data_IF_270482138770
#
_entry.id   IF_270482138770
#
_cell.length_a   1.000
_cell.length_b   1.000
_cell.length_c   1.000
_cell.angle_alpha   90.00
_cell.angle_beta   90.00
_cell.angle_gamma   90.00
#
_symmetry.space_group_name_H-M   'P 1'
#
loop_
_entity.id
_entity.type
_entity.pdbx_description
1 polymer ?
#
# COMPACT_ATOMS: atom_id res chain seq x y z
N UNK A 1 16.28 41.84 35.96
CA UNK A 1 15.24 41.58 37.78
C UNK A 1 14.58 40.74 37.35
N UNK A 2 14.59 39.23 37.87
CA UNK A 2 14.27 38.92 39.38
C UNK A 2 12.78 38.94 39.43
N UNK A 3 12.13 38.08 39.87
CA UNK A 3 12.24 36.83 40.92
C UNK A 3 10.91 35.79 40.11
N UNK A 4 11.08 34.88 39.95
CA UNK A 4 11.21 34.04 40.94
C UNK A 4 10.36 33.51 42.49
N UNK A 5 9.60 32.71 42.46
CA UNK A 5 9.31 31.98 43.68
C UNK A 5 9.24 30.52 43.79
N UNK A 6 9.77 29.86 43.86
CA UNK A 6 9.68 27.88 44.07
C UNK A 6 9.12 28.19 45.80
N UNK A 7 8.58 26.61 45.53
CA UNK A 7 8.71 25.63 47.25
C UNK A 7 7.61 25.05 46.85
N UNK A 8 8.09 23.70 46.64
CA UNK A 8 8.93 22.37 47.27
C UNK A 8 8.05 22.05 48.61
N UNK A 9 7.34 20.78 48.75
CA UNK A 9 8.13 19.41 48.80
C UNK A 9 6.90 18.13 49.01
N UNK A 10 7.04 17.54 48.71
CA UNK A 10 7.31 15.95 49.35
C UNK A 10 5.35 14.95 49.86
N UNK A 11 5.23 14.13 49.67
CA UNK A 11 6.12 13.07 49.10
C UNK A 11 5.76 11.55 49.09
N UNK A 12 6.37 10.46 48.96
CA UNK A 12 5.97 9.16 48.36
C UNK A 12 5.15 8.35 49.73
N UNK A 13 4.30 7.53 49.36
CA UNK A 13 4.80 5.71 49.37
C UNK A 13 3.44 5.02 48.89
N UNK A 14 3.64 3.82 48.74
CA UNK A 14 2.97 2.22 48.95
C UNK A 14 2.06 1.83 47.89
N UNK A 15 2.37 0.97 46.85
CA UNK A 15 2.46 -0.61 46.70
C UNK A 15 1.39 -1.02 47.02
N UNK A 16 0.43 -1.45 46.72
CA UNK A 16 -0.87 -2.65 47.08
C UNK A 16 -0.61 -3.15 45.97
N UNK A 17 -0.29 -4.80 46.16
CA UNK A 17 -0.18 -5.90 45.20
C UNK A 17 -1.72 -6.24 45.02
N UNK A 18 -2.05 -6.62 43.65
CA UNK A 18 -3.09 -7.66 42.69
C UNK A 18 -2.18 -8.70 41.97
N UNK A 19 -3.02 -9.95 42.56
CA UNK A 19 -2.44 -11.25 42.00
C UNK A 19 -2.90 -11.35 40.38
N UNK A 20 -2.12 -11.10 39.50
CA UNK A 20 -2.36 -11.35 37.92
C UNK A 20 -1.99 -12.98 37.96
N UNK A 21 -2.97 -13.81 38.16
CA UNK A 21 -2.65 -15.50 37.20
C UNK A 21 -2.42 -15.53 36.26
N UNK A 22 -0.69 -15.90 36.16
CA UNK A 22 -0.09 -16.31 35.10
C UNK A 22 -0.31 -17.90 35.18
N UNK A 23 -1.00 -18.86 34.33
CA UNK A 23 -1.01 -20.16 34.22
C UNK A 23 0.17 -20.47 32.61
N UNK A 24 1.37 -20.35 33.99
CA UNK A 24 2.39 -21.04 33.08
C UNK A 24 2.37 -22.84 33.52
N UNK A 25 1.97 -23.53 32.14
CA UNK A 25 2.73 -24.76 32.04
C UNK A 25 4.01 -25.01 31.77
N UNK A 26 4.86 -25.16 33.01
CA UNK A 26 6.23 -26.31 32.52
C UNK A 26 6.02 -27.33 31.29
N UNK A 27 6.76 -27.38 30.13
CA UNK A 27 8.00 -28.92 30.19
C UNK A 27 9.69 -28.48 30.09
N UNK A 28 9.62 -29.19 30.55
CA UNK A 28 10.98 -29.33 31.01
C UNK A 28 12.28 -29.09 29.85
N UNK A 29 12.99 -28.65 30.27
CA UNK A 29 15.04 -28.89 29.74
C UNK A 29 15.60 -29.39 28.60
N UNK A 30 16.33 -28.60 27.87
CA UNK A 30 17.86 -28.62 28.67
C UNK A 30 18.68 -27.38 27.67
N UNK A 31 19.16 -26.59 28.43
CA UNK A 31 20.67 -25.74 28.28
C UNK A 31 21.67 -26.42 27.09
N UNK A 32 21.86 -25.80 26.13
CA UNK A 32 23.19 -25.81 25.58
C UNK A 32 23.16 -27.01 24.02
N UNK A 33 23.17 -25.39 22.76
CA UNK A 33 24.27 -25.37 22.02
C UNK A 33 24.13 -24.50 21.22
N UNK A 34 25.52 -23.89 20.70
CA UNK A 34 25.24 -22.55 19.42
C UNK A 34 25.62 -23.44 18.32
N UNK A 35 24.81 -22.43 17.16
CA UNK A 35 25.24 -22.58 15.49
C UNK A 35 25.11 -23.57 15.11
N UNK A 36 23.77 -23.43 14.36
CA UNK A 36 23.20 -23.32 12.41
C UNK A 36 22.70 -22.40 12.30
N UNK A 37 22.56 -21.61 10.80
CA UNK A 37 21.52 -20.72 10.49
C UNK A 37 21.37 -21.39 9.44
N UNK A 38 20.83 -22.29 9.28
CA UNK A 38 19.92 -23.91 7.84
C UNK A 38 19.31 -25.06 8.53
N UNK A 39 18.30 -24.24 9.41
CA UNK A 39 17.24 -25.29 10.21
C UNK A 39 16.05 -24.64 9.60
N UNK A 40 15.35 -23.96 8.87
CA UNK A 40 13.89 -23.78 9.04
C UNK A 40 12.64 -25.07 9.07
N UNK A 41 12.40 -25.63 10.48
CA UNK A 41 11.85 -27.02 9.96
C UNK A 41 10.58 -26.54 9.98
N UNK A 42 9.45 -27.06 9.00
CA UNK A 42 8.08 -26.66 8.54
C UNK A 42 7.27 -27.47 9.38
N UNK A 43 6.67 -26.29 10.43
CA UNK A 43 5.40 -27.17 11.49
C UNK A 43 4.02 -26.78 10.15
N UNK A 44 3.67 -28.22 10.21
CA UNK A 44 2.60 -28.37 9.60
C UNK A 44 1.44 -28.36 10.88
N UNK A 45 0.19 -27.85 11.23
CA UNK A 45 -0.94 -27.87 11.46
C UNK A 45 -1.73 -28.67 10.87
N UNK A 46 -2.00 -30.08 11.43
CA UNK A 46 -2.87 -30.98 10.36
C UNK A 46 -4.47 -30.53 11.44
N UNK A 47 -5.16 -30.22 11.30
CA UNK A 47 -6.58 -30.26 11.77
C UNK A 47 -7.30 -31.48 11.37
N UNK A 48 -7.87 -32.73 11.84
CA UNK A 48 -8.57 -34.05 11.59
C UNK A 48 -10.13 -33.31 11.69
N UNK A 49 -10.59 -33.18 10.28
CA UNK A 49 -11.98 -32.75 9.87
C UNK A 49 -12.78 -34.44 9.76
N UNK A 50 -13.33 -34.86 10.73
CA UNK A 50 -14.21 -35.79 9.90
C UNK A 50 -15.37 -35.69 9.07
N UNK A 51 -15.00 -36.08 7.93
CA UNK A 51 -15.99 -36.34 6.98
C UNK A 51 -17.51 -36.81 7.05
N UNK A 52 -18.58 -35.78 6.39
CA UNK A 52 -20.07 -36.44 6.20
C UNK A 52 -20.70 -35.56 5.91
N UNK A 53 -21.08 -36.17 4.17
CA UNK A 53 -20.85 -35.68 3.16
C UNK A 53 -21.72 -34.58 2.28
N UNK A 54 -21.32 -33.48 1.61
CA UNK A 54 -22.44 -33.07 0.19
C UNK A 54 -23.32 -31.76 0.79
N UNK A 55 -22.72 -30.62 0.54
CA UNK A 55 -23.46 -29.88 -0.35
C UNK A 55 -22.29 -28.43 -0.77
N UNK A 56 -22.53 -28.65 -2.44
CA UNK A 56 -21.47 -28.03 -3.47
C UNK A 56 -21.75 -26.06 -2.07
N UNK A 57 -20.51 -25.93 -1.82
CA UNK A 57 -19.65 -24.62 -1.76
C UNK A 57 -18.62 -24.56 -2.16
N UNK A 58 -18.60 -23.32 -3.44
CA UNK A 58 -17.19 -22.94 -3.59
C UNK A 58 -15.94 -22.33 -3.03
N UNK A 59 -14.97 -22.87 -2.49
CA UNK A 59 -14.66 -22.47 -0.99
C UNK A 59 -13.15 -21.43 -1.78
N UNK A 60 -13.15 -20.30 -1.43
CA UNK A 60 -12.09 -19.37 -1.94
C UNK A 60 -11.23 -20.22 -1.19
N UNK A 61 -10.19 -20.15 -2.26
CA UNK A 61 -8.42 -20.67 -1.71
C UNK A 61 -8.20 -19.38 -1.34
N UNK A 62 -7.69 -19.53 -0.31
CA UNK A 62 -6.70 -18.14 0.46
C UNK A 62 -5.23 -18.72 -0.32
N UNK A 63 -4.86 -17.10 -0.78
CA UNK A 63 -3.62 -17.03 -1.40
C UNK A 63 -3.81 -18.09 -3.27
N UNK A 64 -4.46 -16.50 -3.74
CA UNK A 64 -3.79 -16.30 -5.36
C UNK A 64 -2.50 -15.49 -5.75
N UNK A 65 -1.65 -16.01 -5.08
CA UNK A 65 -0.19 -15.62 -6.06
C UNK A 65 -0.79 -16.28 -7.65
N UNK A 66 -1.02 -15.27 -8.50
CA UNK A 66 -1.45 -15.85 -9.37
C UNK A 66 -0.41 -15.98 -10.13
N UNK A 67 -0.14 -17.20 -10.47
CA UNK A 67 0.90 -18.09 -11.27
C UNK A 67 0.44 -17.99 -12.55
N UNK A 68 0.32 -16.93 -13.52
CA UNK A 68 -0.09 -17.10 -14.62
C UNK A 68 -0.61 -16.03 -15.38
N UNK A 69 -0.18 -15.08 -15.71
CA UNK A 69 -0.34 -14.27 -16.54
C UNK A 69 0.78 -12.37 -16.80
N UNK A 70 2.27 -12.93 -17.20
CA UNK A 70 3.11 -12.09 -17.28
C UNK A 70 1.83 -11.22 -18.69
N UNK A 71 1.10 -10.43 -18.36
CA UNK A 71 1.38 -9.59 -20.09
C UNK A 71 2.58 -9.82 -21.04
N UNK A 72 2.28 -10.38 -21.90
CA UNK A 72 3.05 -9.88 -22.78
C UNK A 72 3.07 -8.94 -23.49
N UNK A 73 3.92 -7.59 -23.04
CA UNK A 73 3.59 -6.14 -23.95
C UNK A 73 4.40 -4.93 -22.85
N UNK A 74 4.39 -5.31 -21.30
CA UNK A 74 5.54 -4.29 -20.79
C UNK A 74 7.01 -4.53 -20.80
N UNK A 75 7.19 -4.16 -22.27
CA UNK A 75 8.70 -3.21 -22.49
C UNK A 75 8.93 -2.86 -21.56
N UNK A 76 10.23 -3.50 -20.80
CA UNK A 76 11.17 -2.34 -19.38
C UNK A 76 11.48 -1.46 -20.44
N UNK A 77 10.83 -0.45 -20.97
CA UNK A 77 11.51 1.02 -20.92
C UNK A 77 11.44 1.71 -19.56
N UNK A 78 13.11 0.59 -19.16
CA UNK A 78 13.46 1.54 -17.59
C UNK A 78 13.63 3.42 -18.21
N UNK A 79 13.22 3.69 -17.44
CA UNK A 79 13.83 5.49 -16.89
C UNK A 79 15.12 5.02 -17.08
N UNK A 80 15.29 6.09 -18.42
CA UNK A 80 16.45 5.99 -19.46
C UNK A 80 17.19 5.57 -18.47
N UNK A 81 18.19 4.49 -18.75
CA UNK A 81 19.55 4.06 -17.99
C UNK A 81 20.27 4.83 -18.32
N UNK A 82 21.37 5.55 -17.17
CA UNK A 82 22.29 6.64 -17.87
C UNK A 82 23.48 5.75 -17.95
N UNK A 83 23.38 4.20 -17.49
CA UNK A 83 24.77 2.94 -17.61
C UNK A 83 23.95 1.68 -17.42
N UNK A 84 25.05 0.96 -17.88
CA UNK A 84 24.58 -0.20 -17.63
C UNK A 84 24.73 -1.20 -15.91
N UNK A 85 25.00 -0.22 -15.65
CA UNK A 85 25.67 -1.11 -13.64
C UNK A 85 24.63 -0.09 -12.91
N UNK A 86 23.58 0.61 -13.00
CA UNK A 86 22.85 1.71 -12.52
C UNK A 86 21.64 0.72 -12.44
N UNK A 87 21.29 0.06 -11.48
CA UNK A 87 20.67 -0.92 -10.92
C UNK A 87 18.82 0.05 -10.79
N UNK A 88 17.68 0.31 -11.77
CA UNK A 88 16.76 1.44 -12.03
C UNK A 88 16.24 1.24 -9.83
N UNK A 89 15.89 2.29 -9.12
CA UNK A 89 15.33 2.11 -8.26
C UNK A 89 13.66 1.75 -8.38
N UNK A 90 13.35 0.94 -7.27
CA UNK A 90 11.84 0.48 -6.75
C UNK A 90 11.13 1.53 -7.43
N UNK A 91 9.75 1.16 -8.25
CA UNK A 91 9.01 1.80 -8.36
C UNK A 91 7.68 0.94 -7.84
N UNK A 92 6.99 1.67 -6.96
CA UNK A 92 5.64 0.79 -6.82
C UNK A 92 4.46 1.55 -6.83
N UNK A 93 3.65 1.40 -8.46
CA UNK A 93 2.22 1.83 -8.31
C UNK A 93 1.36 1.38 -7.44
N UNK A 94 0.39 1.89 -6.61
CA UNK A 94 -0.63 1.89 -5.72
C UNK A 94 -1.91 2.54 -5.42
N UNK A 95 -3.12 2.20 -5.57
CA UNK A 95 -3.95 2.83 -5.15
C UNK A 95 -5.76 1.70 -4.01
N UNK A 96 -6.00 2.59 -3.64
CA UNK A 96 -7.01 2.19 -2.44
C UNK A 96 -9.03 2.64 -2.96
N UNK A 97 -9.04 1.36 -2.30
CA UNK A 97 -10.95 2.06 -2.23
C UNK A 97 -10.82 2.31 -0.54
N UNK A 98 -11.63 3.18 -0.24
CA UNK A 98 -12.24 3.48 0.80
C UNK A 98 -13.49 3.64 1.35
N UNK A 99 -14.14 3.63 2.54
CA UNK A 99 -15.17 3.95 3.05
C UNK A 99 -15.67 5.46 2.43
N UNK A 100 -15.15 6.40 2.25
CA UNK A 100 -15.27 7.57 2.01
C UNK A 100 -14.24 8.42 1.54
N UNK A 101 -14.63 9.83 2.03
CA UNK A 101 -13.72 11.22 1.03
C UNK A 101 -12.40 11.67 1.80
N UNK A 102 -12.68 12.02 3.03
CA UNK A 102 -11.67 12.03 4.36
C UNK A 102 -11.04 11.08 5.16
N UNK A 103 -9.52 11.11 5.10
CA UNK A 103 -9.12 9.74 6.11
C UNK A 103 -9.22 10.31 7.50
N UNK A 104 -9.81 11.04 8.22
CA UNK A 104 -9.90 11.36 9.74
C UNK A 104 -11.00 10.70 9.78
N UNK A 105 -11.96 10.57 9.50
CA UNK A 105 -13.40 9.99 9.25
C UNK A 105 -13.14 9.05 8.97
N UNK A 106 -12.58 7.96 7.50
CA UNK A 106 -12.98 7.18 6.56
C UNK A 106 -11.83 6.42 6.82
N UNK A 107 -12.04 5.02 6.72
CA UNK A 107 -11.08 3.59 6.27
C UNK A 107 -10.57 3.41 4.91
N UNK A 108 -9.79 2.89 4.72
CA UNK A 108 -9.66 1.62 3.58
C UNK A 108 -9.97 0.46 3.89
N UNK A 109 -10.53 -0.02 2.57
CA UNK A 109 -11.59 -1.04 2.59
C UNK A 109 -10.80 -2.01 1.35
N UNK A 110 -9.78 -1.52 0.36
CA UNK A 110 -9.17 -2.14 -0.35
C UNK A 110 -8.07 -1.44 -0.72
N UNK A 111 -6.82 -2.51 -0.64
CA UNK A 111 -5.41 -1.99 -0.87
C UNK A 111 -4.70 -2.81 -2.28
N UNK A 112 -4.38 -2.31 -3.15
CA UNK A 112 -3.26 -2.84 -3.90
C UNK A 112 -1.82 -1.88 -4.18
N UNK A 113 -1.35 -2.93 -4.81
CA UNK A 113 0.02 -2.61 -5.71
C UNK A 113 0.51 -3.55 -6.26
N UNK A 114 1.15 -2.68 -7.50
CA UNK A 114 2.03 -3.06 -8.36
C UNK A 114 3.75 -2.61 -8.12
N UNK A 115 5.29 -3.64 -8.49
CA UNK A 115 6.07 -3.20 -8.38
C UNK A 115 5.93 -3.01 -10.36
N UNK A 116 6.82 -2.11 -10.75
CA UNK A 116 7.08 -2.03 -11.73
C UNK A 116 8.05 -2.61 -12.71
N UNK A 117 9.30 -3.39 -11.92
CA UNK A 117 10.16 -4.43 -12.09
C UNK A 117 9.37 -6.06 -12.54
N UNK A 118 8.57 -5.55 -12.32
CA UNK A 118 8.12 -7.10 -12.41
C UNK A 118 8.57 -8.45 -11.32
N UNK A 119 8.28 -9.24 -12.35
CA UNK A 119 8.50 -10.74 -12.05
C UNK A 119 7.62 -11.26 -11.19
N UNK A 120 8.46 -12.94 -10.68
CA UNK A 120 7.19 -13.19 -9.75
C UNK A 120 6.75 -12.57 -8.45
N UNK A 121 5.27 -12.86 -7.96
CA UNK A 121 4.35 -12.28 -6.74
C UNK A 121 5.28 -9.85 -7.25
N UNK A 122 5.16 -9.85 -7.78
CA UNK A 122 5.13 -7.96 -8.60
C UNK A 122 3.32 -7.46 -7.97
N UNK A 123 3.04 -8.05 -7.31
CA UNK A 123 1.47 -7.46 -7.12
C UNK A 123 1.64 -8.00 -5.99
N UNK A 124 0.53 -6.49 -4.90
CA UNK A 124 0.37 -7.10 -3.97
C UNK A 124 -1.18 -6.74 -3.60
N UNK A 125 -2.51 -7.23 -3.35
CA UNK A 125 -3.68 -6.74 -3.33
C UNK A 125 -4.50 -7.76 -1.93
N UNK A 126 -5.28 -7.05 -1.74
CA UNK A 126 -6.23 -7.39 -0.63
C UNK A 126 -7.27 -6.66 -0.04
N UNK A 127 -8.19 -7.09 0.36
CA UNK A 127 -9.16 -6.52 1.16
C UNK A 127 -9.24 -6.30 2.61
N UNK A 128 -9.57 -5.23 3.66
CA UNK A 128 -9.10 -4.52 4.40
C UNK A 128 -10.52 -4.25 5.05
N UNK A 129 -10.87 -5.18 5.91
CA UNK A 129 -11.66 -4.70 7.49
C UNK A 129 -11.89 -3.52 7.78
N UNK A 130 -13.00 -2.52 7.64
CA UNK A 130 -12.45 -1.27 8.20
C UNK A 130 -12.91 -0.92 9.69
N UNK A 131 -13.41 -2.03 10.14
CA UNK A 131 -13.92 -2.19 11.61
C UNK A 131 -15.15 -0.89 11.67
N UNK A 132 -15.59 -0.90 10.64
CA UNK A 132 -17.66 -0.45 10.68
C UNK A 132 -18.12 -0.40 9.12
N UNK A 133 -18.98 0.06 9.22
CA UNK A 133 -19.96 0.02 7.83
C UNK A 133 -19.47 0.47 6.80
N UNK A 134 -19.27 -0.20 5.52
CA UNK A 134 -19.12 1.00 3.99
C UNK A 134 -20.56 1.61 3.44
N UNK A 135 -20.54 2.52 3.42
CA UNK A 135 -21.70 3.65 3.03
C UNK A 135 -22.14 2.93 1.98
N UNK A 136 -23.79 2.91 1.46
CA UNK A 136 -24.17 1.88 0.34
C UNK A 136 -23.70 2.75 -0.91
N UNK A 137 -23.23 4.46 -0.70
CA UNK A 137 -22.96 4.73 -2.05
C UNK A 137 -21.33 4.59 -2.25
N UNK A 138 -20.67 4.01 -1.32
CA UNK A 138 -19.03 3.58 -1.99
C UNK A 138 -19.33 2.32 -2.31
N UNK A 139 -20.23 1.60 -1.68
CA UNK A 139 -20.71 -0.15 -2.43
C UNK A 139 -20.66 -0.06 -3.92
N UNK A 140 -21.97 0.99 -4.24
CA UNK A 140 -22.17 0.70 -5.55
C UNK A 140 -21.16 1.80 -6.26
N UNK A 141 -19.94 1.80 -6.30
CA UNK A 141 -18.97 2.33 -7.33
C UNK A 141 -18.22 1.54 -6.80
N UNK A 142 -17.59 0.58 -5.84
CA UNK A 142 -16.55 -0.03 -5.73
C UNK A 142 -16.93 -1.23 -5.70
N UNK A 143 -18.65 -1.62 -5.85
CA UNK A 143 -19.20 -3.05 -5.73
C UNK A 143 -18.17 -3.64 -4.26
N UNK A 144 -17.90 -3.38 -3.52
CA UNK A 144 -17.07 -3.53 -1.72
C UNK A 144 -18.78 -3.24 -1.21
N UNK A 145 -18.99 -4.17 -0.35
CA UNK A 145 -19.81 -3.99 0.51
C UNK A 145 -19.29 -4.14 2.06
N UNK A 146 -20.55 -3.68 3.09
CA UNK A 146 -19.88 -4.07 4.55
C UNK A 146 -19.87 -5.57 4.91
N UNK A 147 -21.00 -6.61 4.01
CA UNK A 147 -21.14 -7.70 4.09
C UNK A 147 -19.91 -8.67 3.60
N UNK A 148 -19.01 -7.78 2.74
CA UNK A 148 -17.89 -8.52 2.25
C UNK A 148 -16.50 -8.39 3.20
N UNK A 149 -16.53 -6.78 3.81
CA UNK A 149 -14.81 -6.71 3.97
C UNK A 149 -15.40 -7.02 6.05
N UNK A 150 -16.63 -7.13 6.31
CA UNK A 150 -16.84 -7.64 7.75
C UNK A 150 -16.63 -9.12 8.29
N UNK A 151 -16.36 -10.23 6.60
CA UNK A 151 -16.21 -11.62 6.61
C UNK A 151 -14.86 -11.83 7.50
N UNK A 152 -14.87 -13.32 8.51
CA UNK A 152 -13.70 -13.27 9.07
C UNK A 152 -12.38 -13.41 8.61
N UNK A 153 -12.19 -13.48 7.58
CA UNK A 153 -10.78 -14.28 6.41
C UNK A 153 -10.31 -12.72 6.39
N UNK A 154 -11.19 -11.60 6.04
CA UNK A 154 -10.97 -9.96 5.93
C UNK A 154 -9.80 -9.71 6.83
N UNK A 155 -8.65 -9.44 6.24
CA UNK A 155 -7.84 -8.77 7.96
C UNK A 155 -8.24 -7.22 8.17
N UNK A 156 -7.64 -6.82 9.42
CA UNK A 156 -7.70 -5.30 9.73
C UNK A 156 -6.33 -5.04 9.24
N UNK A 157 -6.39 -3.50 8.92
CA UNK A 157 -5.43 -2.87 8.61
C UNK A 157 -4.13 -2.93 9.15
N UNK A 158 -4.20 -3.41 10.07
CA UNK A 158 -2.81 -4.06 11.44
C UNK A 158 -2.36 -5.06 11.64
N UNK A 159 -3.19 -5.93 10.35
CA UNK A 159 -2.76 -7.52 10.03
C UNK A 159 -2.11 -7.32 8.88
N UNK A 160 -2.53 -6.73 8.38
CA UNK A 160 -2.16 -6.00 6.76
C UNK A 160 -0.71 -5.75 7.26
N UNK A 161 -0.45 -4.92 7.93
CA UNK A 161 0.89 -3.63 7.57
C UNK A 161 2.13 -4.16 7.65
N UNK A 162 2.35 -5.38 8.69
CA UNK A 162 3.29 -6.20 8.62
C UNK A 162 3.96 -6.85 7.50
N UNK A 163 2.74 -7.66 6.52
CA UNK A 163 3.11 -7.98 5.32
C UNK A 163 3.77 -7.20 4.45
N UNK A 164 3.12 -5.72 4.49
CA UNK A 164 3.16 -4.80 3.87
C UNK A 164 4.54 -3.83 3.59
N UNK A 165 5.08 -4.01 4.30
CA UNK A 165 6.21 -3.99 4.95
C UNK A 165 7.14 -4.69 4.48
N UNK A 166 6.98 -6.08 4.62
CA UNK A 166 8.18 -7.09 4.68
C UNK A 166 8.02 -7.60 3.25
N UNK A 167 6.97 -7.10 2.62
CA UNK A 167 6.46 -7.43 0.54
C UNK A 167 7.80 -6.13 0.00
N UNK A 168 7.25 -4.63 0.82
CA UNK A 168 8.26 -3.88 -0.25
C UNK A 168 9.72 -3.62 0.12
N UNK A 169 10.07 -4.09 1.41
CA UNK A 169 11.81 -4.21 1.50
C UNK A 169 12.30 -5.28 0.37
N UNK A 170 11.27 -6.58 0.30
CA UNK A 170 11.78 -7.65 -0.46
C UNK A 170 12.09 -7.27 -2.30
N UNK A 171 11.41 -5.77 -2.09
CA UNK A 171 11.36 -5.04 -3.55
C UNK A 171 12.16 -3.99 -4.04
N UNK A 172 12.83 -3.62 -2.30
CA UNK A 172 13.20 -2.54 -2.26
C UNK A 172 14.85 -2.75 -2.92
N UNK A 173 15.41 -1.41 -4.11
CA UNK A 173 16.82 -1.60 -4.69
C UNK A 173 17.69 -1.47 -3.20
N UNK A 174 18.89 -1.83 -3.03
CA UNK A 174 19.91 -1.58 -1.88
C UNK A 174 20.31 -0.15 -1.91
N UNK A 175 20.55 0.86 -0.74
CA UNK A 175 20.79 2.04 -1.34
C UNK A 175 20.09 3.17 -2.06
N UNK A 176 18.87 2.71 -2.30
CA UNK A 176 18.13 3.78 -3.06
C UNK A 176 16.39 3.48 -2.31
N UNK A 177 16.07 4.50 -2.41
CA UNK A 177 14.65 5.14 -2.08
C UNK A 177 13.16 4.37 -2.69
N UNK A 178 12.29 4.10 -2.16
CA UNK A 178 11.31 3.33 -2.51
C UNK A 178 10.14 4.64 -3.25
N UNK A 179 9.76 4.46 -4.14
CA UNK A 179 9.15 5.60 -5.44
C UNK A 179 7.21 4.67 -5.60
N UNK A 180 6.39 5.11 -4.73
CA UNK A 180 5.27 5.28 -4.50
C UNK A 180 4.56 6.38 -5.18
N UNK A 181 3.97 5.17 -6.26
CA UNK A 181 2.90 6.07 -7.36
C UNK A 181 1.40 6.33 -7.29
N UNK A 182 0.68 7.19 -7.27
CA UNK A 182 -0.69 6.81 -6.98
C UNK A 182 -1.29 8.18 -7.87
N UNK A 183 -2.88 8.14 -8.67
CA UNK A 183 -3.28 9.30 -9.42
C UNK A 183 -4.29 10.08 -8.11
N UNK A 184 -3.41 11.07 -8.11
CA UNK A 184 -4.24 12.31 -6.61
C UNK A 184 -3.45 11.77 -5.52
N UNK A 185 -2.44 11.33 -5.40
CA UNK A 185 -1.60 10.44 -4.24
C UNK A 185 -1.41 11.57 -2.50
N UNK A 186 -1.26 12.98 -3.40
CA UNK A 186 -0.73 13.79 -2.28
C UNK A 186 -2.10 14.30 -1.48
N UNK A 187 -3.16 14.33 -2.01
CA UNK A 187 -4.63 14.67 -1.82
C UNK A 187 -5.78 13.36 -1.27
N UNK A 188 -5.04 12.37 -1.55
CA UNK A 188 -5.93 11.24 -0.96
C UNK A 188 -5.30 9.72 -0.54
N UNK A 189 -4.76 9.27 -1.68
CA UNK A 189 -3.77 7.46 -1.06
C UNK A 189 -2.85 7.81 0.20
N UNK A 190 -2.18 9.12 -0.07
CA UNK A 190 -1.41 8.96 0.20
C UNK A 190 -1.79 9.82 2.45
N UNK A 191 -2.57 10.55 2.92
CA UNK A 191 -3.10 10.98 3.49
C UNK A 191 -4.17 9.61 4.16
N UNK A 192 -4.32 8.87 3.56
CA UNK A 192 -5.63 7.75 3.91
C UNK A 192 -4.42 6.02 4.46
N UNK A 193 -3.01 6.77 3.80
CA UNK A 193 -2.06 5.39 3.85
C UNK A 193 -1.42 5.67 5.50
N UNK A 194 -0.83 6.91 5.79
CA UNK A 194 -0.33 7.82 6.92
C UNK A 194 -1.32 7.64 8.06
N UNK A 195 -2.23 7.40 7.93
CA UNK A 195 -3.34 7.55 9.24
C UNK A 195 -4.16 6.12 9.36
N UNK A 196 -4.12 5.02 8.40
CA UNK A 196 -3.92 3.81 9.01
C UNK A 196 -2.53 3.53 9.62
N UNK A 197 -1.24 3.82 9.44
CA UNK A 197 0.01 3.70 10.04
C UNK A 197 0.11 4.09 11.30
N UNK A 198 -0.62 5.71 11.70
CA UNK A 198 -0.55 6.20 12.77
C UNK A 198 -1.76 5.26 13.71
N UNK A 199 -2.72 5.34 13.26
CA UNK A 199 -3.46 4.07 13.62
C UNK A 199 -3.23 2.71 14.37
N UNK A 200 -1.88 2.46 13.66
CA UNK A 200 -1.37 1.43 13.95
C UNK A 200 0.30 1.63 15.00
N UNK A 201 0.07 2.94 15.16
CA UNK A 201 1.17 3.05 16.30
C UNK A 201 2.89 2.85 15.24
N UNK A 202 2.51 3.14 14.58
CA UNK A 202 3.42 3.13 13.00
C UNK A 202 3.79 4.14 12.50
N UNK A 203 5.53 4.15 11.95
CA UNK A 203 5.42 6.02 10.84
C UNK A 203 5.78 4.97 9.40
N UNK A 204 5.70 6.08 8.26
CA UNK A 204 5.74 5.22 7.34
C UNK A 204 7.41 5.44 7.14
N UNK A 205 7.91 4.89 6.30
CA UNK A 205 9.22 4.67 6.51
C UNK A 205 9.72 5.66 5.63
N UNK A 206 10.94 6.30 6.47
CA UNK A 206 11.71 7.90 5.85
C UNK A 206 12.45 7.76 4.23
N UNK A 207 12.08 6.74 3.65
CA UNK A 207 13.00 6.28 2.38
C UNK A 207 11.75 6.18 1.53
N UNK A 208 10.66 6.38 1.81
CA UNK A 208 9.27 5.91 0.98
C UNK A 208 9.15 7.69 0.73
N UNK A 209 9.04 7.22 -0.90
CA UNK A 209 8.60 9.00 -1.63
C UNK A 209 7.44 8.87 -2.40
N UNK A 210 6.77 9.68 -2.32
CA UNK A 210 5.26 9.45 -3.14
C UNK A 210 5.24 10.79 -4.34
N UNK A 211 5.09 9.81 -5.40
CA UNK A 211 4.51 10.58 -6.90
C UNK A 211 2.95 10.20 -6.70
N UNK A 212 2.65 11.96 -7.25
CA UNK A 212 1.46 12.32 -7.76
C UNK A 212 1.38 12.63 -9.10
N UNK A 213 0.62 11.32 -10.10
CA UNK A 213 0.57 11.30 -11.25
C UNK A 213 -0.22 12.23 -11.96
N UNK A 214 -1.36 13.03 -11.25
CA UNK A 214 -2.17 13.32 -11.97
C UNK A 214 -1.32 14.95 -12.09
N UNK A 215 -0.05 15.52 -10.85
CA UNK A 215 0.20 16.54 -10.95
C UNK A 215 1.65 16.31 -12.19
N UNK A 216 1.80 15.00 -12.61
CA UNK A 216 2.77 14.88 -13.69
C UNK A 216 1.84 15.38 -14.96
N UNK A 217 0.70 14.13 -15.12
CA UNK A 217 -0.29 14.67 -16.05
C UNK A 217 -0.68 15.97 -16.65
N UNK A 218 -0.72 17.08 -15.62
CA UNK A 218 -1.29 18.38 -15.59
C UNK A 218 -0.18 19.26 -16.25
N UNK A 219 1.55 18.80 -15.92
CA UNK A 219 2.43 19.74 -16.13
C UNK A 219 2.79 18.87 -17.77
N UNK A 220 2.15 17.88 -18.31
CA UNK A 220 2.24 17.19 -19.61
C UNK A 220 1.12 17.89 -20.18
N UNK A 221 -0.38 18.21 -19.89
CA UNK A 221 -0.85 18.81 -20.48
C UNK A 221 -0.51 20.31 -21.04
N UNK A 222 -0.03 21.37 -19.99
CA UNK A 222 0.18 22.47 -19.22
C UNK A 222 1.20 22.53 -20.75
N UNK A 223 2.25 21.71 -20.97
CA UNK A 223 3.81 21.51 -22.13
C UNK A 223 3.00 22.00 -23.36
N UNK A 224 1.52 20.89 -23.65
CA UNK A 224 1.45 21.16 -24.79
C UNK A 224 0.16 21.80 -25.58
N UNK A 225 -0.31 22.57 -24.13
CA UNK A 225 -1.47 23.77 -24.82
C UNK A 225 -0.76 24.79 -24.98
N UNK A 226 0.29 24.91 -24.50
CA UNK A 226 1.27 25.92 -24.68
C UNK A 226 1.55 26.17 -26.42
N UNK A 227 1.92 25.00 -26.63
CA UNK A 227 2.12 24.67 -27.84
C UNK A 227 0.90 24.63 -28.98
N UNK A 228 -0.14 23.97 -28.19
CA UNK A 228 -1.07 24.28 -29.46
C UNK A 228 -2.36 24.84 -28.99
N UNK A 229 -2.80 25.83 -28.64
CA UNK A 229 -3.92 26.56 -28.13
C UNK A 229 -5.01 25.54 -26.98
N UNK A 230 -6.21 26.76 -26.79
CA UNK A 230 -6.64 26.53 -25.97
C UNK A 230 -7.73 25.08 -26.00
N UNK A 231 -7.46 24.09 -25.39
CA UNK A 231 -8.69 22.97 -24.69
C UNK A 231 -7.79 22.56 -23.18
N UNK A 232 -8.85 22.38 -22.10
CA UNK A 232 -8.55 21.94 -21.02
C UNK A 232 -8.54 20.56 -21.10
N UNK A 233 -7.77 19.83 -21.46
CA UNK A 233 -7.64 18.15 -21.62
C UNK A 233 -8.09 17.71 -19.79
N UNK A 234 -8.84 16.77 -19.36
CA UNK A 234 -9.15 15.72 -18.44
C UNK A 234 -8.03 15.26 -18.16
N UNK A 235 -7.59 14.81 -16.68
CA UNK A 235 -6.42 14.30 -16.61
C UNK A 235 -6.57 13.39 -15.35
N UNK A 236 -7.84 12.99 -15.41
CA UNK A 236 -8.45 11.88 -14.29
C UNK A 236 -8.02 10.88 -14.79
N UNK A 237 -7.75 9.55 -14.11
CA UNK A 237 -6.99 8.56 -15.15
C UNK A 237 -7.76 7.81 -15.80
N UNK A 238 -9.03 7.95 -16.29
CA UNK A 238 -9.94 7.44 -17.36
C UNK A 238 -9.99 7.79 -18.24
N UNK A 239 -9.63 9.38 -18.23
CA UNK A 239 -9.45 10.42 -19.70
C UNK A 239 -7.70 10.31 -20.07
N UNK A 240 -6.86 10.20 -19.17
CA UNK A 240 -5.63 9.00 -19.84
C UNK A 240 -5.31 7.95 -20.06
N UNK A 241 -6.34 6.65 -19.85
CA UNK A 241 -6.69 5.37 -20.37
C UNK A 241 -7.14 6.12 -21.48
N UNK A 242 -8.33 6.12 -21.95
CA UNK A 242 -8.79 6.48 -23.38
C UNK A 242 -7.25 7.09 -24.09
N UNK A 243 -7.02 8.45 -23.91
CA UNK A 243 -5.85 9.04 -24.41
C UNK A 243 -4.86 8.06 -24.83
N UNK A 244 -4.34 7.34 -24.12
CA UNK A 244 -3.30 6.58 -24.49
C UNK A 244 -3.96 5.63 -24.89
N UNK A 245 -5.18 4.91 -25.44
CA UNK A 245 -5.41 3.64 -26.24
C UNK A 245 -5.60 2.61 -25.29
N UNK A 246 -5.37 2.52 -23.78
CA UNK A 246 -5.22 1.56 -22.89
C UNK A 246 -6.31 0.53 -22.88
N UNK A 247 -6.66 -0.65 -23.23
CA UNK A 247 -7.82 -1.81 -22.99
C UNK A 247 -7.70 -1.82 -21.95
N UNK A 248 -9.35 -1.96 -21.05
CA UNK A 248 -9.26 -2.33 -19.54
C UNK A 248 -10.94 -3.03 -19.91
N UNK A 249 -11.47 -4.55 -19.54
CA UNK A 249 -12.36 -4.78 -19.66
C UNK A 249 -13.06 -5.41 -18.45
N UNK A 250 -12.95 -4.59 -17.59
CA UNK A 250 -14.06 -4.13 -16.41
C UNK A 250 -14.30 -3.03 -16.15
N UNK A 251 -15.17 -2.88 -15.58
CA UNK A 251 -15.96 -1.76 -14.99
C UNK A 251 -16.02 -1.38 -13.70
N UNK A 252 -15.81 -2.02 -12.63
CA UNK A 252 -15.96 -1.80 -11.31
C UNK A 252 -14.88 -0.88 -11.41
N UNK A 253 -14.75 -0.05 -9.92
CA UNK A 253 -13.69 0.52 -9.41
C UNK A 253 -13.19 -0.47 -8.66
N UNK A 254 -12.40 -0.85 -8.87
CA UNK A 254 -11.34 -1.98 -8.02
C UNK A 254 -9.91 -1.58 -7.96
N UNK A 255 -9.04 -1.44 -6.90
CA UNK A 255 -7.77 -1.17 -6.64
C UNK A 255 -6.98 -1.61 -8.08
N UNK A 256 -6.93 -2.88 -7.72
CA UNK A 256 -5.62 -3.07 -8.91
C UNK A 256 -6.14 -3.08 -10.07
N UNK A 257 -7.12 -2.93 -11.07
CA UNK A 257 -7.64 -2.21 -11.97
C UNK A 257 -7.02 -1.04 -11.95
N UNK A 258 -7.16 0.17 -11.42
CA UNK A 258 -6.95 0.80 -11.32
C UNK A 258 -5.02 1.30 -11.27
N UNK A 259 -4.72 0.52 -10.31
CA UNK A 259 -3.05 0.24 -10.34
C UNK A 259 -2.60 -0.19 -11.37
N UNK A 260 -3.18 -1.33 -12.35
CA UNK A 260 -2.84 -1.57 -14.05
C UNK A 260 -3.29 -1.00 -14.86
N UNK A 261 -3.98 0.30 -15.10
CA UNK A 261 -3.93 1.27 -16.01
C UNK A 261 -2.97 2.02 -15.83
N UNK A 262 -3.08 2.66 -15.01
CA UNK A 262 -2.06 3.91 -13.83
C UNK A 262 -0.48 2.86 -14.24
N UNK A 263 -0.37 1.86 -13.91
CA UNK A 263 0.86 1.57 -13.91
C UNK A 263 1.42 1.50 -15.75
N UNK A 264 0.71 1.43 -16.84
CA UNK A 264 0.51 1.91 -17.99
C UNK A 264 0.47 3.38 -18.65
N UNK A 265 -0.70 4.34 -17.69
CA UNK A 265 -0.31 5.79 -18.00
C UNK A 265 0.51 6.27 -17.78
N UNK A 266 1.33 5.59 -16.48
CA UNK A 266 2.75 6.44 -15.63
C UNK A 266 4.28 6.59 -16.25
N UNK A 267 3.85 5.11 -17.28
CA UNK A 267 5.14 4.94 -18.51
C UNK A 267 4.81 6.21 -19.30
N UNK A 268 4.06 6.10 -19.78
CA UNK A 268 3.41 6.59 -21.18
C UNK A 268 4.33 8.74 -20.84
N UNK A 269 3.43 8.73 -19.29
CA UNK A 269 3.93 10.18 -19.09
C UNK A 269 5.17 10.32 -19.06
N UNK A 270 5.98 9.95 -18.02
CA UNK A 270 7.18 9.66 -17.82
C UNK A 270 7.92 9.63 -19.08
N UNK A 271 7.60 9.25 -20.02
CA UNK A 271 7.97 9.15 -21.58
C UNK A 271 8.24 10.40 -22.32
N UNK A 272 6.76 10.81 -22.29
CA UNK A 272 6.27 11.64 -22.62
C UNK A 272 7.22 12.99 -22.26
N UNK A 273 7.33 13.30 -20.93
CA UNK A 273 8.21 14.09 -20.09
C UNK A 273 9.56 13.92 -20.16
N UNK A 274 10.06 13.08 -20.68
CA UNK A 274 11.41 12.16 -20.83
C UNK A 274 12.33 12.46 -19.44
N UNK A 275 11.55 11.89 -18.36
CA UNK A 275 11.60 11.84 -16.67
C UNK A 275 12.94 10.50 -16.60
N UNK A 276 13.44 10.94 -16.23
CA UNK A 276 14.62 9.63 -15.70
C UNK A 276 14.19 9.04 -14.24
N UNK A 277 14.41 8.05 -13.65
CA UNK A 277 14.39 7.94 -11.78
C UNK A 277 14.84 9.07 -11.28
N UNK A 278 15.63 9.48 -11.27
CA UNK A 278 16.39 10.89 -10.42
C UNK A 278 15.30 11.94 -10.82
N UNK A 279 14.82 12.22 -11.54
CA UNK A 279 13.52 13.11 -12.16
C UNK A 279 12.11 13.19 -12.01
N UNK A 280 11.57 11.69 -11.65
CA UNK A 280 10.54 10.97 -11.06
C UNK A 280 11.04 11.15 -9.20
N UNK A 281 11.80 11.37 -9.03
CA UNK A 281 12.27 11.49 -7.32
C UNK A 281 12.32 12.86 -6.98
N UNK A 282 12.46 13.83 -7.86
CA UNK A 282 12.13 15.25 -7.80
C UNK A 282 11.16 15.63 -7.94
N UNK A 283 9.98 15.35 -8.65
CA UNK A 283 8.83 15.08 -8.41
C UNK A 283 7.96 14.55 -7.01
N UNK A 284 8.10 13.87 -6.64
CA UNK A 284 7.87 13.25 -4.82
C UNK A 284 7.92 13.93 -3.67
N UNK A 285 7.58 13.69 -2.84
CA UNK A 285 7.23 14.27 -1.30
C UNK A 285 7.51 12.99 -0.65
N UNK A 286 7.69 13.60 0.98
CA UNK A 286 7.67 12.61 1.52
C UNK A 286 5.68 12.64 2.21
N UNK A 287 5.88 11.38 2.92
CA UNK A 287 4.56 11.46 3.88
C UNK A 287 4.37 12.84 4.29
N UNK A 288 4.85 13.13 5.17
CA UNK A 288 4.88 14.37 6.11
C UNK A 288 4.60 15.77 5.01
N UNK A 289 4.84 15.73 3.96
CA UNK A 289 4.37 17.02 3.63
C UNK A 289 3.04 16.93 2.47
N UNK A 290 2.70 15.64 2.47
CA UNK A 290 1.00 15.61 2.31
C UNK A 290 0.15 16.22 3.25
N UNK A 291 -0.61 16.96 2.32
CA UNK A 291 -1.33 17.68 3.61
C UNK A 291 -1.77 17.43 4.73
N UNK A 292 -1.46 17.93 6.04
CA UNK A 292 -2.00 18.71 7.50
C UNK A 292 -3.03 18.74 7.08
N UNK A 293 -4.09 18.03 6.65
CA UNK A 293 -5.66 18.83 7.30
C UNK A 293 -5.34 18.57 8.90
N UNK A 294 -5.14 19.90 9.25
CA UNK A 294 -5.64 20.31 10.58
C UNK A 294 -7.50 20.17 11.04
#
# INVERSE_FOLDING_TARGET
>A
MSLVLRFNLLGNNVWTSGPVRFLKQHAGFSSGKLLDPRSCEKRHFTTRVQTLETKFTETASWHKTDSGSCIPGIQSLWLQKTSEHDQPGTVLVFDIETTGFLHKDHRIIEFALRDLSGGKNCTFETLINPERNVPQVVAAVTSIGTDLVCRPDIPRFSDVLPTLLAYVRSRQAPGKPVLWVAHNAKNFDVPFLAQEFARCSAEIPADWFFVDSLSLARKLVKSEVKLAGEKRRLVNLEALRERYGICSEDTAHRAMRDVTILSQVIQKITFDLKLTYEGLKNESVRASDCRKLS
#
